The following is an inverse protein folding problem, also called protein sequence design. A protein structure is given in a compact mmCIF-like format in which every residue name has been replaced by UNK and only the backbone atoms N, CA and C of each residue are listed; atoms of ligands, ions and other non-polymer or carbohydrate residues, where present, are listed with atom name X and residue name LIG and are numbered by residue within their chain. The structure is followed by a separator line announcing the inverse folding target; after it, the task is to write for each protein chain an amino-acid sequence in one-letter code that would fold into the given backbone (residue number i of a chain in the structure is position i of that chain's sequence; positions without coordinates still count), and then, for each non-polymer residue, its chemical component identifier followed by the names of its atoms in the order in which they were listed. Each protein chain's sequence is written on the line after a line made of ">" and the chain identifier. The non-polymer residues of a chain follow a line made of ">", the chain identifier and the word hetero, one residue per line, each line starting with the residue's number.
data_IF_804064013859
#
_entry.id   IF_804064013859
#
_cell.length_a   1.000
_cell.length_b   1.000
_cell.length_c   1.000
_cell.angle_alpha   90.00
_cell.angle_beta   90.00
_cell.angle_gamma   90.00
#
_symmetry.space_group_name_H-M   'P 1'
#
loop_
_entity.id
_entity.type
_entity.pdbx_description
1 polymer ?
#
# COMPACT_ATOMS: atom_id res chain seq x y z
N UNK A 1 29.86 0.71 -22.96
CA UNK A 1 28.56 0.02 -23.39
C UNK A 1 27.93 -0.74 -22.27
N UNK A 2 28.61 -1.64 -21.39
CA UNK A 2 28.01 -2.52 -20.30
C UNK A 2 28.16 -1.32 -19.38
N UNK A 3 28.32 -0.45 -18.84
CA UNK A 3 27.88 0.75 -17.66
C UNK A 3 26.71 1.14 -18.23
N UNK A 4 26.42 1.69 -19.60
CA UNK A 4 25.11 2.50 -19.87
C UNK A 4 23.94 1.12 -19.80
N UNK A 5 24.31 0.20 -20.69
CA UNK A 5 22.99 -1.24 -20.16
C UNK A 5 22.48 -1.60 -18.84
N UNK A 6 23.21 -1.79 -17.77
CA UNK A 6 23.43 -1.93 -16.44
C UNK A 6 22.61 -0.70 -16.07
N UNK A 7 23.03 0.90 -16.26
CA UNK A 7 22.13 1.60 -15.46
C UNK A 7 20.88 1.62 -16.56
N UNK A 8 20.32 1.48 -17.41
CA UNK A 8 19.09 1.10 -18.02
C UNK A 8 18.43 0.54 -17.29
N UNK A 9 19.12 -0.96 -16.62
CA UNK A 9 17.97 -1.75 -16.52
C UNK A 9 17.73 -1.64 -15.20
N UNK A 10 18.36 -1.00 -14.53
CA UNK A 10 18.96 -0.64 -12.75
C UNK A 10 17.29 0.52 -12.67
N UNK A 11 17.47 1.33 -13.84
CA UNK A 11 16.16 2.48 -13.65
C UNK A 11 15.17 1.86 -14.30
N UNK A 12 14.88 0.84 -15.12
CA UNK A 12 13.66 -0.10 -15.42
C UNK A 12 13.20 -0.19 -14.06
N UNK A 13 14.28 -1.32 -12.95
CA UNK A 13 13.48 -1.98 -12.36
C UNK A 13 13.23 -1.46 -11.18
N UNK A 14 14.26 0.07 -10.88
CA UNK A 14 13.55 1.19 -9.82
C UNK A 14 11.94 1.48 -9.80
N UNK A 15 11.74 2.02 -11.29
CA UNK A 15 10.64 2.19 -12.25
C UNK A 15 9.52 1.29 -11.37
N UNK A 16 9.50 0.06 -11.97
CA UNK A 16 8.59 -1.12 -11.73
C UNK A 16 8.43 -1.36 -10.88
N UNK A 17 9.77 -1.53 -9.52
CA UNK A 17 9.43 -1.38 -8.05
C UNK A 17 8.55 -0.33 -7.31
N UNK A 18 8.75 0.71 -7.74
CA UNK A 18 8.10 1.90 -7.37
C UNK A 18 6.65 1.88 -7.70
N UNK A 19 6.19 1.45 -8.62
CA UNK A 19 4.71 1.37 -9.54
C UNK A 19 4.37 0.23 -8.54
N UNK A 20 4.69 -0.87 -8.46
CA UNK A 20 4.28 -2.13 -7.39
C UNK A 20 4.26 -1.56 -6.02
N UNK A 21 4.85 -0.33 -5.38
CA UNK A 21 4.71 0.00 -3.70
C UNK A 21 3.51 0.95 -3.93
N UNK A 22 3.59 1.54 -4.87
CA UNK A 22 2.30 2.82 -4.39
C UNK A 22 1.05 1.89 -4.97
N UNK A 23 1.05 0.96 -6.06
CA UNK A 23 -0.31 0.08 -6.51
C UNK A 23 -0.37 -0.57 -4.68
N UNK A 24 0.28 -1.29 -4.76
CA UNK A 24 0.18 -2.27 -3.16
C UNK A 24 -0.55 -1.54 -2.29
N UNK A 25 0.06 -0.54 -1.66
CA UNK A 25 -0.48 1.10 -0.66
C UNK A 25 -1.80 1.30 -0.89
N UNK A 26 -1.96 1.50 -2.09
CA UNK A 26 -3.11 2.40 -2.54
C UNK A 26 -4.69 1.04 -2.44
N UNK A 27 -4.11 -0.52 -2.70
CA UNK A 27 -4.72 -0.94 -2.41
C UNK A 27 -4.96 -1.66 -0.81
N UNK A 28 -4.25 -1.91 -0.35
CA UNK A 28 -4.10 -1.96 0.91
C UNK A 28 -4.73 -1.09 1.88
N UNK A 29 -4.66 0.47 1.44
CA UNK A 29 -5.21 1.19 2.36
C UNK A 29 -6.76 1.71 1.76
N UNK A 30 -7.53 1.33 0.94
CA UNK A 30 -8.81 1.13 0.74
C UNK A 30 -9.53 -0.42 1.21
N UNK A 31 -8.97 -1.55 1.35
CA UNK A 31 -9.55 -2.69 2.08
C UNK A 31 -9.80 -2.67 3.34
N UNK A 32 -8.50 -1.75 3.87
CA UNK A 32 -8.60 -1.91 5.21
C UNK A 32 -9.77 -0.73 5.85
N UNK A 33 -9.63 0.32 4.95
CA UNK A 33 -10.85 1.25 5.08
C UNK A 33 -12.30 0.74 5.27
N UNK A 34 -12.70 -0.23 4.31
CA UNK A 34 -13.96 -0.94 4.06
C UNK A 34 -14.03 -1.85 5.22
N UNK A 35 -13.39 -2.28 5.07
CA UNK A 35 -13.35 -3.23 6.49
C UNK A 35 -13.25 -2.69 7.72
N UNK A 36 -12.85 -1.75 8.06
CA UNK A 36 -12.94 -0.86 9.49
C UNK A 36 -14.59 -0.21 9.33
N UNK A 37 -15.01 0.23 8.15
CA UNK A 37 -16.21 0.54 8.21
C UNK A 37 -17.36 -0.63 8.42
N UNK A 38 -17.13 -1.82 7.79
CA UNK A 38 -17.99 -3.00 8.27
C UNK A 38 -17.59 -2.91 9.48
N UNK A 39 -16.83 -3.23 10.25
CA UNK A 39 -16.62 -3.78 11.47
C UNK A 39 -17.19 -2.56 12.39
N UNK A 40 -17.35 -1.99 12.51
CA UNK A 40 -17.65 -0.34 13.33
C UNK A 40 -19.86 -0.80 13.56
N UNK A 41 -19.83 -0.64 12.06
CA UNK A 41 -21.41 -1.16 11.42
C UNK A 41 -22.26 -2.40 12.39
N UNK A 42 -20.89 -3.31 12.71
CA UNK A 42 -21.20 -4.82 13.26
C UNK A 42 -21.10 -3.99 14.92
N UNK A 43 -19.80 -3.35 15.01
CA UNK A 43 -19.94 -3.07 16.71
C UNK A 43 -21.18 -2.28 16.76
N UNK A 44 -21.57 -1.49 16.08
CA UNK A 44 -22.73 -0.53 16.53
C UNK A 44 -24.05 -1.33 16.68
N UNK A 45 -24.14 -2.46 15.71
CA UNK A 45 -25.61 -3.66 15.80
C UNK A 45 -25.38 -4.18 17.15
N UNK A 46 -24.41 -4.36 17.93
CA UNK A 46 -24.28 -4.89 18.88
C UNK A 46 -24.77 -4.24 20.15
N UNK A 47 -23.93 -3.00 20.22
CA UNK A 47 -24.06 -2.07 21.12
C UNK A 47 -25.65 -1.64 21.29
N UNK A 48 -26.50 -1.46 20.31
CA UNK A 48 -27.65 -1.08 19.43
C UNK A 48 -28.95 -1.82 20.55
N UNK A 49 -28.45 -3.33 20.74
CA UNK A 49 -29.24 -4.29 21.18
C UNK A 49 -29.29 -4.11 22.85
N UNK A 50 -28.16 -3.59 23.23
CA UNK A 50 -28.19 -3.27 24.79
C UNK A 50 -28.40 -1.92 25.01
N UNK A 51 -28.54 -1.11 24.26
CA UNK A 51 -29.27 0.17 24.19
C UNK A 51 -30.49 0.43 24.34
N UNK A 52 -31.22 -0.21 23.20
CA UNK A 52 -32.63 -0.68 22.96
C UNK A 52 -32.91 -1.45 24.39
N UNK A 53 -32.45 -2.34 24.94
CA UNK A 53 -32.80 -3.01 26.20
C UNK A 53 -32.65 -1.78 27.90
N UNK A 54 -31.89 -1.11 27.54
CA UNK A 54 -31.56 -0.45 29.13
C UNK A 54 -32.79 0.78 28.84
N UNK A 55 -33.41 1.11 30.46
CA UNK A 55 -34.05 2.34 30.28
C UNK A 55 -33.25 3.76 30.21
N UNK A 56 -32.34 3.55 31.25
CA UNK A 56 -31.43 4.87 31.84
C UNK A 56 -30.07 5.38 30.56
N UNK A 57 -30.63 5.83 29.91
CA UNK A 57 -29.25 6.29 28.56
C UNK A 57 -28.15 7.21 29.17
N UNK A 58 -27.47 6.88 30.23
CA UNK A 58 -26.99 7.74 30.97
C UNK A 58 -25.07 7.88 30.45
N UNK A 59 -24.41 7.97 30.80
CA UNK A 59 -22.67 8.50 31.03
C UNK A 59 -22.49 6.56 31.14
N UNK A 60 -22.91 5.89 32.52
CA UNK A 60 -22.27 4.63 32.54
C UNK A 60 -22.61 4.11 31.86
N UNK A 61 -23.78 3.61 31.21
CA UNK A 61 -24.33 2.75 29.45
C UNK A 61 -22.77 2.84 28.75
N UNK A 62 -22.91 4.31 28.26
CA UNK A 62 -21.76 4.82 27.11
C UNK A 62 -20.41 4.10 27.67
N UNK A 63 -20.35 4.28 28.69
CA UNK A 63 -18.73 3.53 29.33
C UNK A 63 -18.91 2.71 28.91
N UNK A 64 -19.58 1.50 29.60
CA UNK A 64 -19.66 -0.07 29.50
C UNK A 64 -19.44 -0.26 28.34
N UNK A 65 -20.83 0.55 27.07
CA UNK A 65 -20.81 0.37 25.54
C UNK A 65 -19.43 0.44 24.85
N UNK A 66 -18.41 2.05 25.07
CA UNK A 66 -17.28 2.00 24.73
C UNK A 66 -16.26 0.73 25.09
N UNK A 67 -15.86 0.15 26.54
CA UNK A 67 -15.68 -0.95 26.57
C UNK A 67 -15.70 -2.03 25.86
N UNK A 68 -16.68 -2.05 25.89
CA UNK A 68 -17.37 -3.13 24.60
C UNK A 68 -17.05 -3.19 22.86
N UNK A 69 -16.58 -2.35 22.69
CA UNK A 69 -15.87 -1.71 21.22
C UNK A 69 -14.73 -1.21 21.41
N UNK A 70 -13.72 -1.75 21.97
CA UNK A 70 -12.34 -1.28 22.10
C UNK A 70 -12.13 -0.10 22.29
N UNK A 71 -13.00 0.31 23.90
CA UNK A 71 -12.61 1.73 23.91
C UNK A 71 -12.75 2.71 22.90
N UNK A 72 -13.79 2.18 21.82
CA UNK A 72 -14.21 3.85 21.14
C UNK A 72 -15.27 4.64 21.55
N UNK A 73 -14.74 5.92 21.18
CA UNK A 73 -15.60 6.78 21.43
C UNK A 73 -17.32 6.77 21.47
N UNK A 74 -18.08 6.26 22.70
CA UNK A 74 -19.87 6.31 22.36
C UNK A 74 -20.21 7.83 22.56
N UNK A 75 -20.61 8.27 21.61
CA UNK A 75 -22.04 9.47 22.35
C UNK A 75 -23.59 8.74 21.80
N UNK A 76 -24.36 9.63 22.23
CA UNK A 76 -25.97 9.27 22.20
C UNK A 76 -26.13 10.48 21.89
N UNK A 77 -26.57 10.69 21.12
CA UNK A 77 -27.32 12.23 19.99
C UNK A 77 -29.14 11.97 19.77
N UNK A 78 -29.92 13.06 20.16
CA UNK A 78 -31.20 12.92 19.95
C UNK A 78 -31.56 12.96 18.73
N UNK A 79 -32.77 12.99 18.06
CA UNK A 79 -33.39 13.04 17.17
C UNK A 79 -32.86 14.64 16.50
N UNK A 80 -33.10 15.61 17.28
CA UNK A 80 -32.70 16.51 16.40
C UNK A 80 -31.43 17.11 16.44
N UNK A 81 -30.56 16.04 16.09
CA UNK A 81 -29.01 16.11 16.67
C UNK A 81 -28.09 16.73 17.52
N UNK A 82 -28.92 16.63 18.84
CA UNK A 82 -27.96 17.12 20.25
C UNK A 82 -27.49 15.81 20.33
N UNK A 83 -26.30 15.94 21.00
CA UNK A 83 -25.58 15.47 21.90
C UNK A 83 -25.61 15.78 23.20
N UNK A 84 -26.21 14.61 24.21
CA UNK A 84 -26.18 14.42 25.22
C UNK A 84 -26.00 13.96 25.92
N UNK A 85 -24.85 12.01 25.33
CA UNK A 85 -24.22 11.72 26.36
C UNK A 85 -22.64 11.66 25.62
N UNK A 86 -21.35 11.94 25.93
CA UNK A 86 -19.83 11.71 25.09
C UNK A 86 -18.95 10.69 25.91
N UNK A 87 -18.36 10.20 25.69
CA UNK A 87 -17.30 9.49 26.71
C UNK A 87 -16.20 10.29 26.39
N UNK A 88 -15.99 10.97 25.99
CA UNK A 88 -14.65 11.83 25.51
C UNK A 88 -14.99 13.55 26.55
N UNK A 89 -15.96 13.33 26.89
CA UNK A 89 -16.64 14.87 27.32
C UNK A 89 -17.00 14.72 29.16
N UNK A 90 -16.42 14.90 29.72
CA UNK A 90 -17.18 15.50 31.19
C UNK A 90 -18.16 16.43 31.21
N UNK A 91 -19.04 15.95 31.74
CA UNK A 91 -20.54 17.00 31.63
C UNK A 91 -21.47 16.97 30.37
N UNK A 92 -22.53 17.84 30.43
CA UNK A 92 -23.28 18.23 28.98
C UNK A 92 -22.74 18.21 28.07
N UNK A 93 -22.64 17.58 26.43
CA UNK A 93 -22.02 17.83 25.49
C UNK A 93 -23.10 19.11 24.85
N UNK A 94 -23.09 20.38 24.70
CA UNK A 94 -23.55 21.43 23.92
C UNK A 94 -23.38 21.76 22.48
N UNK A 95 -23.07 20.39 22.03
CA UNK A 95 -22.64 19.85 20.55
C UNK A 95 -23.99 19.79 19.68
N UNK A 96 -24.41 20.21 18.64
CA UNK A 96 -25.21 19.82 17.49
C UNK A 96 -24.43 19.27 16.41
N UNK A 97 -24.80 17.78 16.47
CA UNK A 97 -24.43 17.15 15.15
C UNK A 97 -25.19 16.50 14.02
N UNK A 98 -26.49 17.27 13.55
CA UNK A 98 -27.58 17.05 12.75
C UNK A 98 -27.33 17.09 11.07
N UNK A 99 -25.92 18.55 11.01
CA UNK A 99 -25.47 18.13 9.94
C UNK A 99 -24.29 17.45 9.09
N UNK A 100 -23.88 16.86 10.07
CA UNK A 100 -22.51 15.75 9.81
C UNK A 100 -23.17 14.65 8.82
N UNK A 101 -22.42 14.57 8.57
CA UNK A 101 -22.62 13.07 7.21
C UNK A 101 -23.16 11.62 7.86
N UNK A 102 -22.44 11.40 8.63
CA UNK A 102 -22.64 10.43 9.02
C UNK A 102 -24.29 10.15 9.88
N UNK A 103 -24.25 11.26 10.56
CA UNK A 103 -25.91 11.35 11.18
C UNK A 103 -27.17 11.33 10.11
N UNK A 104 -26.93 12.69 8.77
CA UNK A 104 -27.44 12.40 7.70
C UNK A 104 -27.92 11.28 7.05
N UNK A 105 -27.06 10.34 7.18
CA UNK A 105 -26.75 8.92 6.49
C UNK A 105 -28.05 8.24 7.39
N UNK A 106 -27.25 8.04 8.58
CA UNK A 106 -28.00 7.26 9.67
C UNK A 106 -29.91 8.04 9.76
N UNK A 107 -29.93 8.35 9.66
CA UNK A 107 -31.18 9.14 9.18
C UNK A 107 -31.96 8.81 8.49
N UNK A 108 -31.52 9.23 6.70
CA UNK A 108 -31.63 8.14 5.87
C UNK A 108 -32.30 6.84 5.51
N UNK A 109 -30.91 6.12 5.85
CA UNK A 109 -30.65 5.05 5.64
C UNK A 109 -30.54 4.27 7.19
N UNK A 110 -30.87 4.19 8.11
CA UNK A 110 -30.80 3.86 9.42
C UNK A 110 -29.53 3.73 9.96
N UNK A 111 -28.53 3.71 9.27
CA UNK A 111 -27.26 4.10 9.29
C UNK A 111 -26.29 4.44 8.46
N UNK A 112 -24.66 5.35 9.36
CA UNK A 112 -24.32 6.26 8.20
C UNK A 112 -22.86 6.36 8.34
N UNK A 113 -22.09 5.86 7.41
CA UNK A 113 -20.13 6.39 8.19
C UNK A 113 -19.66 7.47 6.94
N UNK A 114 -18.71 8.13 8.09
CA UNK A 114 -18.09 9.25 7.42
C UNK A 114 -16.55 9.33 8.15
N UNK A 115 -15.95 9.41 7.35
CA UNK A 115 -13.95 9.62 7.68
C UNK A 115 -14.15 11.60 7.24
N UNK A 116 -13.57 11.79 8.86
CA UNK A 116 -13.42 13.27 8.57
C UNK A 116 -12.22 13.84 9.37
N UNK A 117 -11.66 14.74 9.38
CA UNK A 117 -10.53 15.36 10.37
C UNK A 117 -11.05 15.93 11.69
N UNK A 118 -11.36 15.88 13.16
CA UNK A 118 -11.72 16.20 14.30
C UNK A 118 -10.93 17.46 14.54
N UNK A 119 -11.87 18.83 14.58
CA UNK A 119 -10.90 19.79 15.12
C UNK A 119 -10.68 19.93 16.86
N UNK A 120 -11.12 18.76 17.45
CA UNK A 120 -11.14 18.51 19.10
C UNK A 120 -9.84 18.22 18.89
N UNK A 121 -9.96 16.72 18.46
CA UNK A 121 -8.77 15.82 18.45
C UNK A 121 -7.45 16.14 17.32
N UNK A 122 -7.52 16.98 16.78
CA UNK A 122 -6.09 17.12 15.71
C UNK A 122 -6.18 16.14 14.78
N UNK A 123 -6.85 15.05 14.64
CA UNK A 123 -7.04 13.84 13.69
C UNK A 123 -7.79 13.56 12.85
N UNK A 124 -7.26 12.98 11.68
CA UNK A 124 -8.58 12.01 11.06
C UNK A 124 -9.20 11.06 11.95
N UNK A 125 -10.92 11.40 12.07
CA UNK A 125 -11.39 9.98 12.63
C UNK A 125 -12.64 9.18 11.77
N UNK A 126 -12.95 8.24 11.59
CA UNK A 126 -13.56 7.59 11.47
C UNK A 126 -15.01 7.53 12.14
N UNK A 127 -16.11 7.70 11.80
CA UNK A 127 -17.38 7.88 12.84
C UNK A 127 -18.32 6.91 11.95
N UNK A 128 -19.05 6.08 12.70
CA UNK A 128 -20.17 5.71 12.50
C UNK A 128 -21.53 5.99 13.62
N UNK A 129 -22.52 5.72 13.09
CA UNK A 129 -23.52 6.59 13.35
C UNK A 129 -24.55 5.16 12.96
N UNK A 130 -25.74 5.03 13.91
CA UNK A 130 -26.82 4.06 13.58
C UNK A 130 -28.00 4.59 14.47
N UNK A 131 -29.37 4.55 13.59
CA UNK A 131 -30.10 5.02 14.11
C UNK A 131 -30.87 3.73 15.28
N UNK A 132 -31.39 4.09 16.55
CA UNK A 132 -31.99 3.21 17.16
C UNK A 132 -33.55 3.41 17.53
N UNK A 133 -33.80 3.27 18.29
CA UNK A 133 -35.68 3.55 19.20
C UNK A 133 -35.40 4.99 19.45
N UNK A 134 -36.66 5.27 19.23
CA UNK A 134 -37.52 6.47 19.64
C UNK A 134 -36.25 7.95 18.65
N UNK A 135 -35.75 7.29 17.42
CA UNK A 135 -35.37 8.25 16.26
C UNK A 135 -33.74 8.46 16.53
N UNK A 136 -33.52 8.20 18.17
CA UNK A 136 -32.08 8.04 18.62
C UNK A 136 -30.77 8.35 17.81
N UNK A 137 -29.73 8.44 17.84
CA UNK A 137 -28.73 8.05 17.10
C UNK A 137 -27.52 7.62 18.21
N UNK A 138 -27.14 6.25 18.04
CA UNK A 138 -25.98 5.76 18.56
C UNK A 138 -24.68 6.07 17.72
N UNK A 139 -23.43 7.31 17.80
CA UNK A 139 -22.63 7.03 17.39
C UNK A 139 -21.16 6.62 17.86
N UNK A 140 -20.19 6.08 17.16
CA UNK A 140 -19.05 5.52 17.38
C UNK A 140 -18.01 6.50 17.10
N UNK A 141 -16.90 6.20 17.64
CA UNK A 141 -15.25 6.82 16.21
C UNK A 141 -14.09 6.43 17.13
N UNK A 142 -13.24 6.19 15.80
CA UNK A 142 -12.42 5.73 16.11
C UNK A 142 -10.95 6.63 15.36
N UNK A 143 -10.07 7.27 16.18
CA UNK A 143 -8.58 7.55 15.18
C UNK A 143 -8.39 6.58 14.44
N UNK A 144 -8.45 7.27 13.31
CA UNK A 144 -7.72 6.50 12.29
C UNK A 144 -6.26 6.66 12.32
N UNK A 145 -5.64 5.87 13.25
CA UNK A 145 -3.89 5.95 13.27
C UNK A 145 -3.45 6.48 11.95
N UNK A 146 -2.66 7.67 11.98
CA UNK A 146 -2.21 7.96 10.44
C UNK A 146 -1.48 7.04 10.10
N UNK A 147 -1.81 7.01 7.98
CA UNK A 147 -1.55 6.14 7.17
C UNK A 147 0.30 5.63 7.62
N UNK A 148 1.35 6.54 8.56
CA UNK A 148 2.43 6.24 8.72
C UNK A 148 2.83 4.81 9.92
N UNK A 149 1.19 4.98 10.55
CA UNK A 149 1.68 3.66 11.21
C UNK A 149 1.21 2.37 10.63
N UNK A 150 0.19 2.45 10.15
CA UNK A 150 -0.08 1.18 8.77
C UNK A 150 1.12 0.84 8.17
N UNK A 151 1.24 2.23 7.49
CA UNK A 151 2.66 1.83 6.59
C UNK A 151 3.90 1.57 7.08
N UNK A 152 4.05 1.53 8.05
CA UNK A 152 5.51 0.95 8.62
C UNK A 152 5.72 -0.19 9.03
N UNK A 153 4.50 -0.54 9.09
CA UNK A 153 4.23 -2.05 9.41
C UNK A 153 4.40 -2.44 7.89
N UNK A 154 4.43 -1.48 7.09
CA UNK A 154 4.69 -2.38 5.51
C UNK A 154 5.84 -2.22 5.23
N UNK A 155 7.05 -0.76 5.46
CA UNK A 155 7.69 -0.40 4.73
C UNK A 155 8.84 -1.16 4.82
N UNK A 156 9.63 -2.20 6.20
CA UNK A 156 10.15 -2.63 6.54
C UNK A 156 10.18 -4.02 5.18
N UNK A 157 8.98 -4.77 5.11
CA UNK A 157 9.37 -5.87 4.79
C UNK A 157 8.99 -5.52 2.92
N UNK A 158 8.80 -4.16 2.72
CA UNK A 158 8.98 -3.52 0.97
C UNK A 158 10.29 -3.56 0.84
N UNK A 159 10.81 -2.50 1.74
CA UNK A 159 12.20 -2.42 1.75
C UNK A 159 13.44 -3.81 0.98
N UNK A 160 13.17 -4.25 2.05
CA UNK A 160 13.50 -5.85 2.10
C UNK A 160 13.37 -6.13 0.68
N UNK A 161 12.05 -6.54 0.44
CA UNK A 161 11.80 -6.97 -1.27
C UNK A 161 12.47 -5.97 -2.12
N UNK A 162 12.01 -4.57 -2.12
CA UNK A 162 13.22 -4.08 -2.84
C UNK A 162 14.47 -4.35 -3.25
N UNK A 163 15.33 -4.53 -2.21
CA UNK A 163 17.09 -4.73 -1.98
C UNK A 163 17.32 -5.67 -2.40
N UNK A 164 16.56 -7.10 -2.35
CA UNK A 164 16.30 -8.26 -3.28
C UNK A 164 16.19 -8.31 -4.40
N UNK A 165 15.04 -7.75 -4.99
CA UNK A 165 15.03 -7.70 -6.16
C UNK A 165 16.10 -6.73 -7.00
N UNK A 166 16.73 -5.66 -6.44
CA UNK A 166 17.95 -5.03 -7.24
C UNK A 166 18.89 -5.94 -7.10
N UNK A 167 19.50 -7.05 -5.79
CA UNK A 167 20.44 -7.21 -6.42
C UNK A 167 20.19 -9.01 -7.14
N UNK A 168 19.05 -9.43 -6.70
CA UNK A 168 18.80 -10.11 -8.19
C UNK A 168 19.01 -9.86 -9.23
N UNK A 169 18.29 -8.52 -10.11
CA UNK A 169 18.18 -8.10 -10.96
C UNK A 169 19.57 -7.02 -11.18
N UNK A 170 20.58 -7.25 -10.58
CA UNK A 170 22.15 -6.51 -10.79
C UNK A 170 23.14 -8.34 -11.36
N UNK A 171 22.51 -9.41 -10.73
CA UNK A 171 23.24 -10.65 -10.55
C UNK A 171 22.70 -10.95 -12.21
N UNK A 172 21.32 -11.01 -12.64
CA UNK A 172 21.26 -11.26 -14.33
C UNK A 172 21.48 -10.60 -15.29
N UNK A 173 21.52 -8.96 -14.90
CA UNK A 173 22.28 -8.02 -15.82
C UNK A 173 23.77 -8.25 -16.14
N UNK A 174 24.44 -8.38 -14.78
CA UNK A 174 25.98 -8.91 -14.74
C UNK A 174 26.50 -10.33 -15.79
N UNK A 175 25.28 -11.42 -15.74
CA UNK A 175 25.52 -12.34 -15.92
C UNK A 175 25.20 -12.35 -17.65
N UNK A 176 23.89 -11.66 -18.28
CA UNK A 176 23.43 -11.78 -19.68
C UNK A 176 24.83 -10.43 -20.30
N UNK A 177 25.62 -9.80 -19.39
CA UNK A 177 26.49 -8.98 -19.96
C UNK A 177 27.32 -9.55 -20.42
N UNK A 178 27.78 -10.35 -19.70
CA UNK A 178 28.74 -10.86 -19.69
C UNK A 178 28.71 -12.08 -21.10
N UNK A 179 27.62 -12.89 -20.75
CA UNK A 179 27.54 -13.84 -22.10
C UNK A 179 27.32 -12.91 -23.43
N UNK A 180 26.43 -12.25 -23.41
CA UNK A 180 26.81 -11.24 -24.68
C UNK A 180 28.03 -10.68 -25.09
N UNK A 181 28.53 -10.08 -23.91
CA UNK A 181 30.03 -9.41 -24.67
C UNK A 181 31.24 -10.10 -24.48
N UNK A 182 30.83 -10.95 -24.45
CA UNK A 182 32.30 -12.05 -24.11
C UNK A 182 32.64 -12.54 -25.95
N UNK A 183 31.67 -13.05 -26.62
CA UNK A 183 31.60 -13.55 -28.04
C UNK A 183 31.72 -12.01 -28.97
N UNK A 184 31.17 -10.90 -28.65
CA UNK A 184 31.25 -9.85 -29.59
C UNK A 184 32.70 -8.99 -29.04
N UNK A 185 33.54 -9.03 -27.94
CA UNK A 185 34.95 -8.70 -27.91
C UNK A 185 35.69 -9.30 -28.33
N UNK A 186 35.63 -10.88 -29.03
CA UNK A 186 36.38 -12.03 -29.16
C UNK A 186 36.37 -11.60 -30.52
N UNK A 187 34.93 -11.73 -31.79
CA UNK A 187 34.27 -11.01 -32.73
C UNK A 187 35.58 -9.64 -33.35
N UNK A 188 35.16 -8.64 -32.50
CA UNK A 188 35.91 -7.31 -32.29
C UNK A 188 37.40 -7.10 -32.96
N UNK A 189 37.71 -7.95 -31.83
CA UNK A 189 39.59 -8.20 -31.71
C UNK A 189 40.15 -9.18 -33.26
N UNK A 190 38.87 -10.09 -33.54
CA UNK A 190 39.76 -10.94 -35.04
C UNK A 190 39.73 -10.09 -35.71
N UNK A 191 38.23 -9.36 -36.06
CA UNK A 191 38.33 -8.22 -36.95
C UNK A 191 39.59 -6.93 -37.07
N UNK A 192 40.00 -6.53 -36.20
CA UNK A 192 40.72 -5.86 -35.78
C UNK A 192 42.26 -5.84 -36.34
N UNK A 193 42.27 -7.05 -35.99
CA UNK A 193 43.39 -8.19 -36.06
C UNK A 193 43.78 -8.12 -37.85
N UNK A 194 42.45 -8.47 -38.39
CA UNK A 194 43.00 -8.31 -40.06
C UNK A 194 43.05 -6.79 -40.33
N UNK A 195 42.88 -6.39 -39.93
CA UNK A 195 43.00 -4.65 -40.70
C UNK A 195 44.23 -4.08 -40.70
N UNK A 196 45.53 -4.61 -40.42
CA UNK A 196 46.77 -4.52 -40.35
C UNK A 196 47.74 -5.46 -40.75
N UNK A 197 46.64 -6.26 -41.67
CA UNK A 197 47.92 -7.27 -42.41
C UNK A 197 47.58 -6.74 -43.94
N UNK A 198 48.62 -5.89 -44.52
CA UNK A 198 48.47 -6.06 -45.79
C UNK A 198 50.12 -7.10 -45.97
N UNK A 199 49.91 -7.82 -46.91
CA UNK A 199 51.14 -8.88 -47.34
C UNK A 199 52.12 -9.66 -46.55
N UNK A 200 51.86 -10.41 -45.63
CA UNK A 200 52.72 -11.44 -45.24
C UNK A 200 51.30 -12.02 -44.43
N UNK A 201 51.31 -13.66 -45.09
CA UNK A 201 50.55 -14.89 -43.93
C UNK A 201 51.03 -14.97 -42.37
N UNK A 202 50.35 -14.56 -41.65
CA UNK A 202 50.36 -14.54 -40.48
C UNK A 202 49.18 -15.56 -39.88
N UNK A 203 49.68 -16.66 -39.68
CA UNK A 203 49.00 -17.56 -39.18
C UNK A 203 48.68 -17.03 -37.26
N UNK A 204 47.17 -16.39 -37.79
CA UNK A 204 47.46 -16.74 -36.22
C UNK A 204 46.48 -17.23 -35.61
N UNK A 205 46.75 -17.81 -34.41
CA UNK A 205 46.01 -18.91 -33.50
C UNK A 205 45.01 -18.31 -33.05
N UNK A 206 43.95 -17.98 -33.95
CA UNK A 206 42.41 -17.86 -33.64
C UNK A 206 42.19 -18.50 -32.41
N UNK A 207 42.18 -18.35 -31.04
CA UNK A 207 41.41 -19.06 -29.70
C UNK A 207 40.07 -19.51 -30.62
N UNK A 208 39.54 -20.32 -30.99
CA UNK A 208 38.44 -20.75 -31.00
C UNK A 208 37.38 -20.41 -30.53
N UNK A 209 36.26 -19.80 -31.02
CA UNK A 209 34.95 -19.34 -30.61
C UNK A 209 34.16 -20.25 -30.58
N UNK A 210 33.55 -20.95 -28.86
CA UNK A 210 32.69 -21.72 -28.47
C UNK A 210 31.16 -21.42 -29.33
N UNK A 211 31.05 -22.18 -30.61
CA UNK A 211 30.20 -22.16 -31.16
C UNK A 211 28.65 -22.70 -30.54
N UNK A 212 28.38 -23.27 -28.97
CA UNK A 212 27.19 -23.58 -29.22
C UNK A 212 26.67 -22.77 -28.15
N UNK A 213 26.37 -22.15 -27.41
CA UNK A 213 25.34 -21.05 -27.13
C UNK A 213 24.54 -20.28 -27.72
N UNK A 214 24.89 -19.93 -28.82
CA UNK A 214 23.96 -18.68 -29.71
C UNK A 214 23.68 -19.61 -31.08
N UNK A 215 22.86 -19.51 -31.73
CA UNK A 215 22.31 -20.26 -33.05
C UNK A 215 22.83 -19.14 -34.02
N UNK A 216 22.00 -18.03 -33.66
CA UNK A 216 22.36 -16.88 -34.16
C UNK A 216 23.26 -16.25 -34.84
N UNK A 217 24.49 -16.37 -33.78
CA UNK A 217 25.84 -16.40 -33.75
C UNK A 217 26.42 -17.15 -34.44
N UNK A 218 26.03 -18.70 -34.45
CA UNK A 218 26.91 -19.59 -35.17
C UNK A 218 26.73 -19.50 -36.63
N UNK A 219 26.05 -18.77 -37.40
CA UNK A 219 26.45 -18.47 -39.01
C UNK A 219 27.30 -17.39 -38.94
N UNK A 220 27.97 -16.27 -38.08
CA UNK A 220 29.25 -15.23 -38.08
C UNK A 220 30.25 -16.33 -37.36
N UNK A 221 29.85 -16.83 -36.57
CA UNK A 221 31.45 -17.78 -36.05
C UNK A 221 32.03 -18.74 -37.58
N UNK A 222 30.96 -19.77 -38.30
CA UNK A 222 31.47 -20.15 -39.24
C UNK A 222 31.75 -19.71 -40.21
N UNK A 223 31.61 -18.44 -40.80
CA UNK A 223 32.20 -17.42 -41.79
C UNK A 223 33.47 -16.89 -41.30
N UNK A 224 34.11 -16.98 -40.06
CA UNK A 224 35.33 -16.59 -39.74
C UNK A 224 36.04 -18.02 -39.36
N UNK A 225 35.72 -18.96 -39.14
CA UNK A 225 36.59 -20.32 -39.38
C UNK A 225 36.99 -21.15 -40.42
#
# INVERSE_FOLDING_TARGET
>A
MKKALIVRFLIVIAIVMSVCVVSATALLSSTEQNVRKSDMLTSLGLIRVIYEDETDHDYDLANRLSSLVGNARVSFINKDGTVFVDTYIDGEPDDNHSTREEIKQAELTGSGVAVRYSKTLGKNQIYAAMKVKDDDIIRISYNINSYMDFASMFIAPMLIAAAIGIIAGLIAVSSVARQIMKPINSISKAMSGMKYVGDEKISAELDEIPSHKYPELDEFVTMFN
#
